data_IF_017772139908
#
_entry.id   IF_017772139908
#
_cell.length_a   1.000
_cell.length_b   1.000
_cell.length_c   1.000
_cell.angle_alpha   90.00
_cell.angle_beta   90.00
_cell.angle_gamma   90.00
#
_symmetry.space_group_name_H-M   'P 1'
#
loop_
_entity.id
_entity.type
_entity.pdbx_description
1 polymer ?
#
# COMPACT_ATOMS: atom_id res chain seq x y z
N UNK A 1 -1.33 -15.50 15.72
CA UNK A 1 -0.31 -16.93 16.31
C UNK A 1 -0.27 -16.12 17.68
N UNK A 2 0.55 -16.38 18.38
CA UNK A 2 1.71 -15.66 19.42
C UNK A 2 2.80 -16.25 19.06
N UNK A 3 3.89 -15.29 18.54
CA UNK A 3 5.43 -15.19 18.41
C UNK A 3 6.00 -14.39 19.30
N UNK A 4 6.78 -14.48 20.14
CA UNK A 4 7.90 -13.69 20.73
C UNK A 4 8.44 -12.93 19.52
N UNK A 5 8.16 -11.39 20.26
CA UNK A 5 9.06 -9.94 19.52
C UNK A 5 10.47 -10.43 19.23
N UNK A 6 10.81 -11.18 18.22
CA UNK A 6 12.31 -11.07 18.11
C UNK A 6 12.20 -10.78 16.33
N UNK A 7 13.84 -10.61 16.26
CA UNK A 7 14.07 -10.48 14.24
C UNK A 7 13.08 -11.61 13.77
N UNK A 8 12.80 -12.65 13.87
CA UNK A 8 12.13 -13.30 12.87
C UNK A 8 10.66 -13.05 12.84
N UNK A 9 10.51 -12.38 14.12
CA UNK A 9 8.74 -12.03 13.64
C UNK A 9 8.86 -10.79 13.17
N UNK A 10 9.59 -9.61 13.67
CA UNK A 10 9.66 -8.35 13.03
C UNK A 10 9.81 -8.68 11.23
N UNK A 11 10.71 -9.18 11.03
CA UNK A 11 11.00 -9.85 9.43
C UNK A 11 9.76 -10.04 8.91
N UNK A 12 8.83 -11.47 9.20
CA UNK A 12 7.51 -11.74 9.14
C UNK A 12 6.70 -11.04 9.10
N UNK A 13 6.40 -9.80 10.33
CA UNK A 13 5.81 -8.92 9.91
C UNK A 13 5.74 -7.59 8.67
N UNK A 14 7.24 -7.26 8.60
CA UNK A 14 7.22 -6.59 7.55
C UNK A 14 7.12 -6.96 6.07
N UNK A 15 7.40 -8.22 5.96
CA UNK A 15 7.34 -8.82 4.83
C UNK A 15 5.75 -9.22 4.45
N UNK A 16 4.74 -9.09 5.50
CA UNK A 16 3.46 -9.16 5.72
C UNK A 16 2.81 -8.08 5.10
N UNK A 17 3.25 -7.12 5.68
CA UNK A 17 2.79 -5.82 5.53
C UNK A 17 3.13 -4.84 4.26
N UNK A 18 4.69 -5.46 3.59
CA UNK A 18 4.99 -5.41 2.40
C UNK A 18 4.02 -5.73 1.17
N UNK A 19 3.74 -7.22 1.49
CA UNK A 19 2.71 -7.68 0.28
C UNK A 19 1.71 -7.23 0.25
N UNK A 20 0.74 -6.86 2.02
CA UNK A 20 -0.40 -6.37 1.78
C UNK A 20 -0.74 -4.94 0.98
N UNK A 21 0.39 -4.24 1.34
CA UNK A 21 0.41 -2.77 0.92
C UNK A 21 0.78 -2.72 -1.11
N UNK A 22 1.06 -3.62 -1.62
CA UNK A 22 1.22 -4.12 -2.74
C UNK A 22 0.01 -5.04 -3.24
N UNK A 23 -0.58 -5.73 -2.62
CA UNK A 23 -1.70 -6.20 -2.97
C UNK A 23 -3.22 -5.26 -2.83
N UNK A 24 -3.27 -4.19 -2.02
CA UNK A 24 -4.22 -3.30 -2.32
C UNK A 24 -3.98 -2.23 -3.17
N UNK A 25 -2.48 -1.65 -3.58
CA UNK A 25 -2.20 -0.81 -4.68
C UNK A 25 -2.68 -1.61 -6.13
N UNK A 26 -2.34 -2.62 -6.36
CA UNK A 26 -2.86 -3.50 -7.51
C UNK A 26 -4.81 -3.76 -7.63
N UNK A 27 -5.31 -4.25 -6.45
CA UNK A 27 -6.79 -3.72 -6.38
C UNK A 27 -7.28 -2.95 -6.39
N UNK A 28 -6.99 -1.79 -6.03
CA UNK A 28 -7.55 -0.42 -6.58
C UNK A 28 -6.98 0.24 -8.00
N UNK A 29 -5.88 -0.59 -8.54
CA UNK A 29 -5.74 -0.18 -9.81
C UNK A 29 -6.49 -0.97 -11.20
N UNK A 30 -7.08 -1.67 -10.67
CA UNK A 30 -8.31 -2.57 -10.82
C UNK A 30 -9.20 -1.78 -11.79
N UNK A 31 -9.69 -0.94 -10.38
CA UNK A 31 -10.89 -0.10 -10.44
C UNK A 31 -10.45 1.11 -11.12
N UNK A 32 -9.39 1.54 -11.24
CA UNK A 32 -8.99 2.82 -12.10
C UNK A 32 -9.10 2.05 -13.35
N UNK A 33 -8.69 1.51 -13.79
CA UNK A 33 -8.92 1.10 -14.92
C UNK A 33 -10.40 0.41 -15.72
N UNK A 34 -11.08 -0.14 -14.63
CA UNK A 34 -12.72 -0.17 -15.26
C UNK A 34 -13.43 1.05 -15.57
N UNK A 35 -13.16 2.09 -14.63
CA UNK A 35 -13.61 3.44 -14.70
C UNK A 35 -13.36 4.05 -16.30
N UNK A 36 -12.29 3.51 -17.01
CA UNK A 36 -11.46 4.12 -18.32
C UNK A 36 -12.25 3.69 -19.27
N UNK A 37 -13.16 2.63 -19.11
CA UNK A 37 -13.38 1.85 -19.92
C UNK A 37 -15.13 2.58 -20.57
N UNK A 38 -15.08 3.13 -21.73
CA UNK A 38 -15.88 3.62 -22.28
C UNK A 38 -17.18 3.00 -22.53
N UNK A 39 -17.33 1.81 -22.54
CA UNK A 39 -18.58 1.13 -22.19
C UNK A 39 -19.62 1.24 -20.67
N UNK A 40 -18.77 1.29 -19.32
CA UNK A 40 -19.17 1.81 -18.47
C UNK A 40 -19.59 2.92 -17.92
N UNK A 41 -19.16 3.61 -18.67
CA UNK A 41 -19.41 5.14 -18.81
C UNK A 41 -20.48 6.19 -18.00
N UNK A 42 -21.96 5.36 -18.15
CA UNK A 42 -23.32 6.06 -17.88
C UNK A 42 -23.99 5.27 -16.83
N UNK A 43 -23.18 4.66 -15.83
CA UNK A 43 -24.08 4.03 -15.24
C UNK A 43 -23.78 4.31 -13.65
N UNK A 44 -24.45 5.04 -12.87
CA UNK A 44 -23.92 5.10 -11.51
C UNK A 44 -24.28 3.76 -10.86
N UNK A 45 -25.00 3.42 -10.73
CA UNK A 45 -25.17 1.86 -10.18
C UNK A 45 -23.63 1.14 -10.26
N UNK A 46 -23.34 0.96 -11.21
CA UNK A 46 -21.55 0.63 -11.55
C UNK A 46 -20.52 0.65 -10.91
N UNK A 47 -20.66 1.81 -10.57
CA UNK A 47 -19.77 2.80 -9.77
C UNK A 47 -19.58 2.15 -8.85
N UNK A 48 -21.34 2.60 -7.86
CA UNK A 48 -20.83 1.97 -6.83
C UNK A 48 -20.82 0.28 -6.37
N UNK A 49 -21.29 -0.22 -7.15
CA UNK A 49 -21.30 -1.72 -7.47
C UNK A 49 -20.13 -2.11 -7.47
N UNK A 50 -19.30 -1.77 -8.50
CA UNK A 50 -17.40 -1.89 -8.29
C UNK A 50 -16.40 -1.34 -7.16
N UNK A 51 -17.04 0.06 -6.46
CA UNK A 51 -16.36 -0.02 -5.36
C UNK A 51 -16.93 -0.29 -3.98
N UNK A 52 -18.43 -0.68 -4.26
CA UNK A 52 -18.59 -1.50 -3.00
C UNK A 52 -17.59 -3.13 -3.09
N UNK A 53 -17.63 -3.70 -4.29
CA UNK A 53 -17.04 -5.18 -4.21
C UNK A 53 -15.80 -5.03 -3.94
N UNK A 54 -15.16 -3.57 -4.38
CA UNK A 54 -13.52 -3.50 -4.11
C UNK A 54 -13.45 -3.67 -2.56
N UNK A 55 -14.19 -2.65 -1.85
CA UNK A 55 -13.84 -2.75 -0.71
C UNK A 55 -14.07 -4.11 -0.16
N UNK A 56 -15.16 -4.55 -0.12
CA UNK A 56 -15.67 -6.17 0.06
C UNK A 56 -14.53 -6.75 0.20
N UNK A 57 -13.75 -6.86 -1.06
CA UNK A 57 -12.46 -7.71 -1.20
C UNK A 57 -11.32 -7.51 -0.24
N UNK A 58 -11.10 -6.49 0.14
CA UNK A 58 -9.87 -5.81 0.61
C UNK A 58 -10.67 -6.11 2.34
N UNK A 59 -11.89 -6.48 2.60
CA UNK A 59 -12.66 -6.44 3.88
C UNK A 59 -12.36 -5.22 4.83
N UNK A 60 -12.33 -3.96 3.78
CA UNK A 60 -12.29 -2.62 4.12
C UNK A 60 -13.64 -2.24 4.27
N UNK A 61 -14.72 -2.59 3.65
CA UNK A 61 -16.28 -1.72 3.38
C UNK A 61 -17.13 -1.11 4.64
N UNK A 62 -16.62 -2.15 6.05
CA UNK A 62 -17.33 -1.64 7.22
C UNK A 62 -16.50 -0.22 7.91
N UNK A 63 -14.96 -0.55 7.55
CA UNK A 63 -14.01 0.26 8.12
C UNK A 63 -14.68 1.68 7.19
N UNK A 64 -14.12 1.43 6.10
CA UNK A 64 -14.77 2.88 5.16
C UNK A 64 -15.64 3.39 5.79
N UNK A 65 -16.86 2.93 5.89
CA UNK A 65 -18.44 3.46 6.88
C UNK A 65 -18.00 4.43 7.93
N UNK A 66 -17.37 3.82 8.53
CA UNK A 66 -17.01 4.35 10.06
C UNK A 66 -15.69 5.75 9.97
N UNK A 67 -15.16 5.94 8.81
CA UNK A 67 -14.22 6.43 8.94
C UNK A 67 -14.05 7.46 7.86
N UNK A 68 -14.83 7.15 6.83
CA UNK A 68 -15.15 8.17 5.77
C UNK A 68 -16.23 8.65 5.53
N UNK A 69 -17.56 8.00 4.50
CA UNK A 69 -18.84 7.89 4.88
C UNK A 69 -19.95 7.09 4.44
N UNK A 70 -21.08 7.17 4.71
CA UNK A 70 -22.08 6.26 4.49
C UNK A 70 -22.24 5.61 2.67
N UNK A 71 -21.78 7.46 2.30
CA UNK A 71 -21.96 7.25 0.36
C UNK A 71 -20.80 6.63 0.00
N UNK A 72 -20.63 5.37 -0.83
CA UNK A 72 -19.29 5.32 -1.68
C UNK A 72 -19.46 5.54 -2.97
N UNK A 73 -17.82 6.63 -2.71
CA UNK A 73 -17.64 6.80 -4.50
C UNK A 73 -16.22 6.13 -4.58
N UNK A 74 -15.76 6.62 -5.91
CA UNK A 74 -14.42 5.89 -6.03
C UNK A 74 -12.80 7.16 -5.84
N UNK A 75 -13.49 8.11 -5.52
CA UNK A 75 -12.60 8.95 -5.09
C UNK A 75 -11.88 9.59 -3.63
N UNK A 76 -13.17 8.65 -2.69
CA UNK A 76 -13.22 8.65 -1.63
C UNK A 76 -12.48 7.24 -0.88
N UNK A 77 -12.77 5.80 -1.71
CA UNK A 77 -12.54 4.70 -1.59
C UNK A 77 -10.85 4.79 -2.09
N UNK A 78 -10.15 5.49 -3.14
CA UNK A 78 -9.24 6.19 -3.22
C UNK A 78 -8.37 6.53 -2.50
N UNK A 79 -8.72 7.40 -1.69
CA UNK A 79 -8.08 7.96 -0.73
C UNK A 79 -8.10 7.29 0.31
N UNK A 80 -9.20 6.57 0.90
CA UNK A 80 -8.98 5.78 2.05
C UNK A 80 -8.21 4.16 1.96
N UNK A 81 -7.93 3.86 0.59
CA UNK A 81 -7.08 2.66 0.53
C UNK A 81 -5.92 2.78 0.81
N UNK A 82 -5.66 4.24 -0.12
CA UNK A 82 -3.93 4.66 -0.40
C UNK A 82 -3.53 5.37 1.60
N UNK A 83 -4.27 6.34 2.47
CA UNK A 83 -3.84 6.72 3.32
C UNK A 83 -4.69 6.97 4.35
N UNK A 84 -5.91 6.06 4.76
CA UNK A 84 -5.95 5.86 5.89
C UNK A 84 -5.31 5.36 7.31
N UNK A 85 -5.02 6.03 7.76
CA UNK A 85 -3.90 5.31 8.63
C UNK A 85 -4.40 4.88 10.03
N UNK A 86 -5.52 4.12 10.07
CA UNK A 86 -6.40 3.77 10.66
C UNK A 86 -6.38 2.25 10.27
N UNK A 87 -6.81 1.92 9.04
CA UNK A 87 -7.28 0.85 8.04
C UNK A 87 -5.96 0.05 7.80
N UNK A 88 -5.67 -1.12 8.04
CA UNK A 88 -5.09 -2.08 8.63
C UNK A 88 -4.03 -2.65 7.27
N UNK A 89 -5.34 -2.61 6.12
CA UNK A 89 -5.12 -2.68 4.73
C UNK A 89 -4.60 -1.67 3.67
N UNK A 90 -5.00 -0.11 4.35
CA UNK A 90 -4.25 1.10 3.38
C UNK A 90 -2.57 0.82 3.14
N UNK A 91 -2.13 1.61 2.21
CA UNK A 91 -0.86 1.36 1.82
C UNK A 91 -0.17 2.25 3.19
N UNK A 92 -0.64 3.53 3.34
CA UNK A 92 0.28 4.29 4.81
C UNK A 92 0.23 3.74 5.85
N UNK A 93 -0.51 2.36 6.31
CA UNK A 93 -0.98 2.11 7.47
C UNK A 93 0.37 1.11 7.03
N UNK A 94 0.22 0.61 6.12
CA UNK A 94 0.95 -0.62 5.86
C UNK A 94 2.64 -0.44 6.00
N UNK A 95 2.91 0.67 5.75
CA UNK A 95 4.39 1.43 5.13
C UNK A 95 4.95 2.15 6.63
N UNK A 96 3.80 2.51 7.37
CA UNK A 96 4.16 2.74 8.70
C UNK A 96 4.37 1.67 9.77
N UNK A 97 3.72 0.07 9.54
CA UNK A 97 3.98 -1.03 10.16
C UNK A 97 5.51 -1.68 9.23
N UNK A 98 6.02 -1.21 8.26
CA UNK A 98 7.03 -1.81 7.21
C UNK A 98 8.48 -0.99 8.36
N UNK A 99 8.05 0.77 8.48
CA UNK A 99 9.06 1.39 8.97
C UNK A 99 8.92 0.85 10.42
N UNK A 100 8.31 0.93 11.26
CA UNK A 100 8.37 0.73 12.73
C UNK A 100 9.45 -1.02 12.66
N UNK A 101 8.63 -1.98 11.48
CA UNK A 101 9.88 -3.35 11.77
C UNK A 101 11.35 -3.28 11.22
N UNK A 102 11.54 -2.10 10.47
CA UNK A 102 12.84 -1.40 10.13
C UNK A 102 13.58 -0.98 11.43
N UNK A 103 13.05 -0.24 11.86
CA UNK A 103 13.71 0.54 13.22
C UNK A 103 14.19 -0.82 14.06
N UNK A 104 13.62 -1.77 14.39
CA UNK A 104 13.28 -2.80 15.01
C UNK A 104 14.87 -3.90 14.80
N UNK A 105 15.53 -3.46 13.17
CA UNK A 105 16.49 -4.64 12.65
C UNK A 105 17.54 -3.87 12.28
N UNK A 106 18.87 -4.53 12.61
CA UNK A 106 20.09 -4.10 12.29
C UNK A 106 20.57 -3.15 11.21
N UNK A 107 20.74 -2.48 10.80
CA UNK A 107 21.36 -2.39 9.49
C UNK A 107 20.08 -1.75 8.70
N UNK A 108 19.39 -1.00 8.96
CA UNK A 108 18.08 -0.41 8.49
C UNK A 108 17.91 0.90 7.95
N UNK A 109 18.86 1.30 7.41
CA UNK A 109 19.02 2.93 7.13
C UNK A 109 18.43 2.76 5.98
N UNK A 110 18.96 2.07 4.89
CA UNK A 110 18.65 1.60 3.83
C UNK A 110 16.94 1.61 3.24
N UNK A 111 16.70 0.33 3.90
CA UNK A 111 15.25 -0.20 4.09
C UNK A 111 14.51 1.14 4.55
N UNK A 112 14.82 1.47 5.43
CA UNK A 112 14.10 2.87 6.49
C UNK A 112 14.24 3.82 5.15
N UNK A 113 14.98 4.59 4.42
CA UNK A 113 14.78 5.73 3.73
C UNK A 113 13.89 5.46 2.83
N UNK A 114 14.21 4.23 2.07
CA UNK A 114 12.98 3.61 1.04
C UNK A 114 11.64 3.72 1.37
N UNK A 115 11.67 3.26 2.65
CA UNK A 115 10.14 2.86 3.00
C UNK A 115 9.43 4.51 3.53
N UNK A 116 10.40 5.62 3.93
CA UNK A 116 10.19 6.86 4.33
C UNK A 116 9.57 7.81 2.78
N UNK A 117 10.38 7.30 1.92
CA UNK A 117 10.16 8.32 0.26
C UNK A 117 8.86 7.68 -0.22
N UNK A 118 8.58 6.47 -0.02
CA UNK A 118 6.96 5.77 -0.70
C UNK A 118 5.89 6.76 0.49
N UNK A 119 6.15 6.65 1.27
CA UNK A 119 5.28 7.60 2.78
C UNK A 119 5.00 8.97 2.10
N UNK A 120 6.26 9.78 1.92
CA UNK A 120 6.36 10.93 1.72
C UNK A 120 5.59 11.45 0.23
N UNK A 121 5.41 10.47 -0.97
CA UNK A 121 5.21 10.46 -2.11
C UNK A 121 3.23 10.27 -1.72
N UNK A 122 2.84 9.54 -1.06
CA UNK A 122 1.43 8.84 -0.29
C UNK A 122 1.17 10.49 0.21
N UNK A 123 1.70 10.59 1.16
CA UNK A 123 1.12 11.43 2.20
C UNK A 123 0.86 13.08 1.92
N UNK A 124 2.16 13.48 0.55
CA UNK A 124 1.73 14.54 0.23
C UNK A 124 0.80 14.55 -1.28
N UNK A 125 0.41 13.72 -2.02
CA UNK A 125 -0.38 13.30 -2.99
C UNK A 125 -1.28 13.55 -2.75
N UNK A 126 -2.21 14.69 -3.34
CA UNK A 126 -3.96 14.86 -3.49
C UNK A 126 -4.38 13.81 -4.37
N UNK A 127 -4.79 12.65 -3.50
CA UNK A 127 -5.30 11.59 -4.28
C UNK A 127 -7.03 12.19 -4.85
N UNK A 128 -7.29 12.48 -4.37
CA UNK A 128 -9.02 13.16 -5.32
C UNK A 128 -8.77 13.79 -6.52
N UNK A 129 -7.92 14.46 -6.47
CA UNK A 129 -7.24 15.43 -7.55
C UNK A 129 -6.35 14.56 -8.85
N UNK A 130 -6.34 13.55 -7.99
CA UNK A 130 -5.46 12.77 -8.96
C UNK A 130 -6.34 11.32 -9.83
N UNK A 131 -7.88 11.24 -8.65
CA UNK A 131 -8.79 10.67 -9.32
C UNK A 131 -9.38 11.62 -10.44
N UNK A 132 -10.29 12.60 -9.81
CA UNK A 132 -10.93 13.40 -11.01
C UNK A 132 -10.10 14.10 -11.99
N UNK A 133 -9.11 13.81 -12.47
CA UNK A 133 -7.94 14.54 -14.03
C UNK A 133 -7.58 13.31 -14.33
N UNK A 134 -7.72 11.89 -13.79
CA UNK A 134 -7.31 10.28 -14.59
C UNK A 134 -6.26 10.14 -14.42
N UNK A 135 -5.39 10.87 -13.42
CA UNK A 135 -4.31 10.75 -13.04
C UNK A 135 -3.51 9.41 -12.61
N UNK A 136 -4.80 9.14 -11.68
CA UNK A 136 -4.46 8.23 -10.28
C UNK A 136 -3.76 6.52 -11.05
N UNK A 137 -3.98 6.70 -11.77
CA UNK A 137 -3.62 5.02 -12.17
C UNK A 137 -2.02 4.96 -12.56
N UNK A 138 -1.36 6.08 -12.92
CA UNK A 138 0.15 6.41 -13.24
C UNK A 138 0.24 6.83 -11.82
N UNK A 139 -0.40 7.34 -11.03
CA UNK A 139 0.51 7.53 -9.34
C UNK A 139 0.83 6.05 -8.89
N UNK A 140 -0.60 5.34 -8.91
CA UNK A 140 -0.25 3.53 -8.42
C UNK A 140 0.79 3.31 -9.11
N UNK A 141 1.18 3.38 -10.07
CA UNK A 141 2.42 2.67 -10.99
C UNK A 141 3.59 3.20 -9.75
N UNK A 142 3.56 4.53 -9.44
CA UNK A 142 4.78 5.09 -9.31
C UNK A 142 4.91 4.33 -7.47
N UNK A 143 3.76 4.37 -7.08
CA UNK A 143 3.87 4.10 -5.41
C UNK A 143 4.18 2.29 -5.69
N UNK A 144 3.91 1.32 -6.63
CA UNK A 144 3.99 0.11 -6.92
C UNK A 144 5.75 0.14 -7.21
N UNK A 145 6.31 0.75 -7.79
CA UNK A 145 7.64 1.12 -7.97
C UNK A 145 8.28 1.06 -7.10
N UNK A 146 8.04 2.29 -5.89
CA UNK A 146 8.52 2.07 -4.65
C UNK A 146 8.66 1.49 -3.63
N UNK A 147 6.96 0.86 -3.83
CA UNK A 147 7.16 -1.08 -3.26
C UNK A 147 7.96 -2.07 -3.25
N UNK A 148 8.34 -1.70 -4.62
CA UNK A 148 9.69 -2.77 -5.13
C UNK A 148 11.30 -2.28 -5.04
N UNK A 149 10.91 -0.80 -4.86
CA UNK A 149 12.52 -0.50 -4.45
C UNK A 149 12.44 -1.14 -2.97
N UNK A 150 11.79 -0.99 -1.72
CA UNK A 150 11.62 -1.56 -0.46
C UNK A 150 11.74 -2.51 -0.22
N UNK A 151 11.40 -3.70 -1.27
CA UNK A 151 11.75 -4.95 -1.58
C UNK A 151 12.57 -5.28 -1.79
N UNK A 152 13.32 -4.60 -2.31
CA UNK A 152 14.98 -5.12 -3.11
C UNK A 152 15.96 -4.02 -1.73
N UNK A 153 15.69 -3.24 -1.31
CA UNK A 153 16.45 -2.47 0.15
C UNK A 153 15.98 -3.74 1.13
N UNK A 154 15.52 -4.29 1.51
CA UNK A 154 14.93 -5.20 2.61
C UNK A 154 15.65 -6.47 1.96
N UNK A 155 15.60 -7.28 0.46
CA UNK A 155 16.40 -8.20 0.20
C UNK A 155 17.84 -8.12 0.08
N UNK A 156 18.54 -7.20 -0.70
CA UNK A 156 19.93 -6.79 -0.33
C UNK A 156 20.44 -6.40 1.21
N UNK A 157 19.43 -6.27 1.97
CA UNK A 157 20.38 -5.61 3.36
C UNK A 157 20.36 -7.36 4.24
N UNK A 158 19.10 -7.87 4.09
CA UNK A 158 18.87 -9.19 5.27
C UNK A 158 19.42 -10.21 4.43
N UNK A 159 18.81 -10.51 3.19
CA UNK A 159 18.97 -11.91 2.65
C UNK A 159 20.11 -12.43 1.67
N UNK A 160 20.56 -10.97 1.15
CA UNK A 160 21.36 -11.19 0.18
C UNK A 160 22.68 -12.64 0.75
N UNK A 161 22.83 -13.08 0.85
CA UNK A 161 24.34 -13.92 1.56
C UNK A 161 25.74 -12.60 1.14
N UNK A 162 25.98 -12.04 2.20
CA UNK A 162 27.64 -11.39 2.20
C UNK A 162 28.75 -12.45 2.21
N UNK A 163 29.18 -12.84 0.91
CA UNK A 163 30.58 -13.74 0.97
C UNK A 163 31.58 -12.91 1.63
N UNK A 164 31.35 -13.10 3.03
CA UNK A 164 32.34 -12.33 3.64
C UNK A 164 33.62 -13.30 4.00
N UNK A 165 33.85 -13.87 3.27
CA UNK A 165 35.27 -15.19 2.36
C UNK A 165 36.49 -14.13 2.42
N UNK A 166 37.29 -13.98 3.25
CA UNK A 166 38.47 -13.66 3.48
C UNK A 166 39.48 -12.61 2.36
N UNK A 167 39.90 -11.50 2.89
CA UNK A 167 40.90 -10.66 3.38
C UNK A 167 41.50 -10.36 4.80
N UNK A 168 42.23 -10.70 4.90
CA UNK A 168 43.30 -11.22 4.99
C UNK A 168 43.52 -12.15 6.02
#
# INVERSE_FOLDING_TARGET
>A
GCMSVTQAFNFMKLGRKLERADMTTRILDIGCYNLNDPKHTELADYELLLWTSLLMSVSGYQMYRQHVDDHVNGEDVADFLLRDEHFPRSVDFCLDEVSECCEQLPLSDEPQRATNLAQRRIKNSNVIDLFSSGELHWFIDEVQLDLARIHHQVETTWFTYRNDSVTE
#
